data_IF_910244257023
#
_entry.id   IF_910244257023
#
_cell.length_a   1.000
_cell.length_b   1.000
_cell.length_c   1.000
_cell.angle_alpha   90.00
_cell.angle_beta   90.00
_cell.angle_gamma   90.00
#
_symmetry.space_group_name_H-M   'P 1'
#
loop_
_entity.id
_entity.type
_entity.pdbx_description
1 polymer ?
#
# COMPACT_ATOMS: atom_id res chain seq x y z
N UNK A 1 -31.99 -5.01 18.92
CA UNK A 1 -30.91 -4.98 17.99
C UNK A 1 -30.04 -3.69 18.11
N UNK A 2 -29.38 -3.47 18.84
CA UNK A 2 -28.31 -2.05 18.52
C UNK A 2 -28.01 -2.27 17.34
N UNK A 3 -27.48 -1.33 16.13
CA UNK A 3 -26.92 -1.09 14.98
C UNK A 3 -25.20 -0.28 15.72
N UNK A 4 -24.78 -1.52 15.90
CA UNK A 4 -23.22 -1.09 16.38
C UNK A 4 -22.93 -0.01 15.04
N UNK A 5 -22.78 1.36 14.59
CA UNK A 5 -22.38 2.16 13.94
C UNK A 5 -21.04 2.48 14.87
N UNK A 6 -19.86 0.96 14.56
CA UNK A 6 -18.79 0.96 15.38
C UNK A 6 -17.94 2.02 14.07
N UNK A 7 -17.75 3.75 14.89
CA UNK A 7 -17.01 4.56 14.44
C UNK A 7 -15.69 4.37 14.72
N UNK A 8 -15.03 3.78 13.29
CA UNK A 8 -13.62 2.90 13.32
C UNK A 8 -12.26 4.38 13.89
N UNK A 9 -12.34 4.30 15.44
CA UNK A 9 -11.44 5.33 15.60
C UNK A 9 -9.88 4.95 15.93
N UNK A 10 -9.96 5.65 14.73
CA UNK A 10 -7.90 5.53 13.89
C UNK A 10 -7.37 6.70 15.13
N UNK A 11 -6.36 5.55 15.76
CA UNK A 11 -5.61 6.17 16.55
C UNK A 11 -4.36 7.60 16.24
N UNK A 12 -4.55 8.61 16.81
CA UNK A 12 -4.25 10.05 16.36
C UNK A 12 -3.26 10.28 15.32
N UNK A 13 -2.80 10.46 14.20
CA UNK A 13 -1.65 10.33 13.25
C UNK A 13 -0.98 11.88 13.30
N UNK A 14 0.32 12.04 13.29
CA UNK A 14 0.93 12.73 13.14
C UNK A 14 0.86 13.41 11.68
N UNK A 15 0.75 15.15 11.65
CA UNK A 15 0.41 15.50 9.88
C UNK A 15 1.82 15.81 9.74
N UNK A 16 1.90 15.76 8.70
CA UNK A 16 3.28 16.37 7.90
C UNK A 16 3.36 18.13 7.75
N UNK A 17 4.14 18.88 7.79
CA UNK A 17 4.02 20.33 7.83
C UNK A 17 3.88 20.86 6.22
N UNK A 18 4.15 19.86 5.56
CA UNK A 18 3.89 19.87 4.16
C UNK A 18 3.55 18.52 3.42
N UNK A 19 2.97 18.47 2.51
CA UNK A 19 2.89 17.43 1.86
C UNK A 19 4.48 16.58 1.02
N UNK A 20 4.55 15.75 1.96
CA UNK A 20 5.83 14.89 1.60
C UNK A 20 6.03 14.08 -0.23
N UNK A 21 6.89 14.52 -0.76
CA UNK A 21 7.03 14.17 -2.29
C UNK A 21 8.39 13.53 -2.25
N UNK A 22 8.15 11.97 -3.06
CA UNK A 22 9.14 11.10 -2.96
C UNK A 22 9.65 11.17 -4.48
N UNK A 23 10.61 11.01 -4.86
CA UNK A 23 10.91 10.50 -6.58
C UNK A 23 11.92 9.36 -5.96
N UNK A 24 11.18 8.01 -7.11
CA UNK A 24 11.87 6.53 -6.76
C UNK A 24 12.10 6.28 -7.86
N UNK A 25 13.31 5.59 -8.21
CA UNK A 25 14.13 4.71 -9.41
C UNK A 25 12.87 3.56 -9.60
N UNK A 26 12.76 3.13 -8.84
CA UNK A 26 11.42 1.95 -8.98
C UNK A 26 10.37 2.03 -8.31
N UNK A 27 9.51 1.08 -9.02
CA UNK A 27 7.80 1.48 -8.94
C UNK A 27 7.94 0.82 -7.02
N UNK A 28 8.11 -0.09 -6.44
CA UNK A 28 7.96 -1.08 -5.61
C UNK A 28 8.76 0.09 -4.21
N UNK A 29 9.98 1.05 -5.04
CA UNK A 29 10.78 1.62 -3.97
C UNK A 29 9.66 2.59 -2.87
N UNK A 30 8.69 2.82 -3.65
CA UNK A 30 7.74 3.87 -2.76
C UNK A 30 6.85 3.11 -2.10
N UNK A 31 6.68 1.86 -1.21
CA UNK A 31 6.66 1.04 -0.73
C UNK A 31 7.35 1.83 0.73
N UNK A 32 8.51 1.74 0.94
CA UNK A 32 9.79 1.97 1.96
C UNK A 32 9.30 3.53 3.06
N UNK A 33 8.60 4.05 2.19
CA UNK A 33 8.07 5.70 2.25
C UNK A 33 6.38 5.55 3.09
N UNK A 34 5.91 4.75 2.50
CA UNK A 34 4.29 4.31 3.19
C UNK A 34 5.01 3.23 4.72
N UNK A 35 5.85 2.64 4.63
CA UNK A 35 6.57 1.99 6.01
C UNK A 35 7.02 3.14 7.09
N UNK A 36 7.36 4.08 5.96
CA UNK A 36 8.54 4.70 6.89
C UNK A 36 7.40 5.65 7.66
N UNK A 37 6.40 6.18 7.29
CA UNK A 37 4.97 7.25 7.18
C UNK A 37 4.43 6.57 8.51
N UNK A 38 3.98 5.31 8.10
CA UNK A 38 3.23 4.31 8.89
C UNK A 38 3.84 3.82 10.69
N UNK A 39 5.77 3.82 10.85
CA UNK A 39 5.92 3.61 11.54
C UNK A 39 6.33 4.98 12.32
N UNK A 40 6.58 6.21 11.48
CA UNK A 40 6.21 7.31 12.44
C UNK A 40 4.88 8.22 12.53
N UNK A 41 4.02 7.35 12.88
CA UNK A 41 2.91 7.67 12.77
C UNK A 41 2.49 8.54 12.28
N UNK A 42 2.42 8.92 10.91
CA UNK A 42 2.02 10.07 10.05
C UNK A 42 0.74 9.44 9.15
N UNK A 43 0.75 8.21 8.68
CA UNK A 43 -0.07 7.26 8.31
C UNK A 43 -0.91 6.30 8.94
N UNK A 44 -1.85 6.10 9.37
CA UNK A 44 -2.41 4.81 9.82
C UNK A 44 -2.00 3.56 9.95
N UNK A 45 -1.74 2.25 10.78
CA UNK A 45 -1.23 0.98 10.35
C UNK A 45 -2.25 0.14 9.46
N UNK A 46 -3.29 0.46 10.06
CA UNK A 46 -4.38 0.02 8.69
C UNK A 46 -5.55 0.93 8.00
N UNK A 47 -6.11 0.55 6.74
CA UNK A 47 -6.91 1.46 5.92
C UNK A 47 -6.31 2.75 5.22
N UNK A 48 -5.27 2.39 5.07
CA UNK A 48 -4.80 3.12 3.59
C UNK A 48 -5.64 3.18 2.54
N UNK A 49 -5.80 4.33 1.51
CA UNK A 49 -6.22 4.09 0.62
C UNK A 49 -5.33 4.56 -0.23
N UNK A 50 -4.77 3.32 -1.60
CA UNK A 50 -3.64 4.12 -2.60
C UNK A 50 -4.31 4.54 -3.62
N UNK A 51 -4.34 5.59 -4.21
CA UNK A 51 -4.51 5.90 -5.61
C UNK A 51 -3.33 5.69 -6.66
N UNK A 52 -3.09 4.54 -7.63
CA UNK A 52 -2.15 4.23 -8.17
C UNK A 52 -2.47 4.57 -9.65
N UNK A 53 -1.87 5.65 -10.44
CA UNK A 53 -1.75 6.22 -12.23
C UNK A 53 -0.96 5.54 -12.52
N UNK A 54 -0.57 4.33 -12.86
CA UNK A 54 0.32 3.76 -13.85
C UNK A 54 -0.67 2.75 -15.39
N UNK A 55 -0.08 2.50 -16.48
CA UNK A 55 0.09 1.43 -17.20
C UNK A 55 -0.34 0.31 -16.68
N UNK A 56 -0.05 -0.15 -15.54
CA UNK A 56 -0.02 -1.38 -14.85
C UNK A 56 -0.92 -1.21 -13.76
N UNK A 57 -1.08 -2.37 -13.23
CA UNK A 57 -2.03 -2.66 -12.39
C UNK A 57 -0.81 -2.55 -10.71
N UNK A 58 0.16 -2.99 -11.07
CA UNK A 58 0.88 -3.39 -9.87
C UNK A 58 1.21 -4.36 -9.00
N UNK A 59 -0.07 -5.64 -9.31
CA UNK A 59 -0.73 -6.52 -8.28
C UNK A 59 -0.52 -7.95 -9.01
N UNK A 60 0.74 -8.26 -9.53
CA UNK A 60 1.02 -9.18 -9.39
C UNK A 60 1.02 -10.32 -8.30
N UNK A 61 1.28 -11.28 -8.00
CA UNK A 61 1.53 -11.84 -7.05
C UNK A 61 2.36 -13.31 -7.35
N UNK A 62 3.82 -12.52 -6.34
CA UNK A 62 4.48 -13.23 -6.73
C UNK A 62 4.32 -15.10 -6.11
N UNK A 63 4.65 -16.33 -7.01
CA UNK A 63 4.92 -17.41 -6.53
C UNK A 63 5.46 -17.76 -5.28
N UNK A 64 7.03 -16.75 -5.31
CA UNK A 64 8.14 -17.11 -4.39
C UNK A 64 7.23 -16.80 -2.87
N UNK A 65 6.56 -15.39 -2.45
CA UNK A 65 6.41 -14.87 -1.63
C UNK A 65 5.26 -15.47 -0.99
N UNK A 66 5.25 -16.22 0.21
CA UNK A 66 4.77 -16.51 1.01
C UNK A 66 3.38 -15.41 2.21
N UNK A 67 2.66 -15.98 1.56
CA UNK A 67 1.44 -15.22 2.92
C UNK A 67 1.75 -14.26 4.09
N UNK A 68 2.48 -15.42 4.80
CA UNK A 68 3.83 -14.51 6.15
C UNK A 68 4.40 -13.77 6.19
N UNK A 69 4.94 -13.62 4.82
CA UNK A 69 5.97 -12.79 4.77
C UNK A 69 5.27 -11.13 4.40
N UNK A 70 3.97 -11.25 4.27
CA UNK A 70 3.31 -9.94 3.88
C UNK A 70 3.49 -8.65 5.21
N UNK A 71 3.84 -9.28 6.45
CA UNK A 71 3.49 -8.53 8.09
C UNK A 71 4.82 -8.68 8.30
N UNK A 72 5.73 -8.99 7.57
CA UNK A 72 7.48 -8.61 7.78
C UNK A 72 7.85 -7.65 7.61
N UNK A 73 7.40 -6.78 7.55
CA UNK A 73 7.71 -4.75 7.67
C UNK A 73 9.21 -4.90 6.57
N UNK A 74 9.65 -4.44 6.90
CA UNK A 74 11.10 -3.95 6.18
C UNK A 74 12.14 -5.13 5.47
N UNK A 75 11.46 -6.30 6.09
CA UNK A 75 12.03 -7.52 5.44
C UNK A 75 11.58 -8.00 4.38
N UNK A 76 10.22 -7.70 3.72
CA UNK A 76 9.45 -7.78 2.73
C UNK A 76 10.47 -7.00 1.77
N UNK A 77 10.64 -5.64 2.01
CA UNK A 77 10.62 -4.48 0.48
C UNK A 77 12.12 -5.25 -0.24
N UNK A 78 13.18 -5.93 0.05
CA UNK A 78 13.90 -6.78 -0.66
C UNK A 78 13.40 -7.99 -1.50
N UNK A 79 12.23 -8.13 -1.13
CA UNK A 79 11.62 -9.47 -1.80
C UNK A 79 10.57 -8.87 -3.37
N UNK A 80 10.36 -7.67 -3.22
CA UNK A 80 9.37 -7.08 -4.37
C UNK A 80 9.68 -6.70 -5.20
N UNK A 81 9.26 -6.62 -6.32
CA UNK A 81 9.49 -6.50 -7.98
C UNK A 81 8.40 -5.56 -8.13
N UNK A 82 8.92 -4.55 -9.14
CA UNK A 82 8.09 -3.41 -10.03
C UNK A 82 6.90 -3.61 -10.00
N UNK A 83 6.54 -4.84 -10.59
CA UNK A 83 5.15 -5.44 -11.06
C UNK A 83 4.05 -6.17 -9.35
N UNK A 84 4.53 -6.27 -8.38
CA UNK A 84 4.03 -6.69 -7.47
C UNK A 84 4.13 -6.14 -5.66
N UNK A 85 4.85 -5.13 -5.80
CA UNK A 85 4.88 -4.57 -4.58
C UNK A 85 3.26 -4.40 -3.67
N UNK A 86 1.98 -3.92 -4.26
CA UNK A 86 0.62 -3.38 -3.89
C UNK A 86 0.01 -4.73 -3.04
N UNK A 87 0.41 -6.11 -3.54
CA UNK A 87 -0.64 -6.92 -2.95
C UNK A 87 0.06 -6.99 -1.62
N UNK A 88 1.21 -7.83 -1.32
CA UNK A 88 1.45 -7.67 -0.19
C UNK A 88 1.26 -6.23 1.20
N UNK A 89 1.64 -5.54 0.85
CA UNK A 89 1.23 -3.97 1.37
C UNK A 89 -0.59 -4.40 1.29
N UNK A 90 -1.35 -5.10 0.78
CA UNK A 90 -3.00 -5.04 1.10
C UNK A 90 -2.89 -6.27 2.32
N UNK A 91 -2.43 -7.28 1.36
CA UNK A 91 -2.79 -8.46 2.29
C UNK A 91 -2.29 -8.56 3.86
N UNK A 92 -1.43 -7.17 4.63
CA UNK A 92 -0.90 -7.16 5.63
C UNK A 92 -2.23 -6.34 6.13
N UNK A 93 -3.14 -5.46 5.61
CA UNK A 93 -3.78 -4.43 6.48
C UNK A 93 -3.84 -3.44 6.21
N UNK A 94 -2.04 -3.30 5.69
CA UNK A 94 -1.69 -1.56 5.52
C UNK A 94 -2.03 -0.92 4.58
N UNK A 95 -2.98 -1.15 3.36
CA UNK A 95 -3.65 -1.00 2.31
C UNK A 95 -4.91 -1.33 2.36
N UNK A 96 -5.84 -0.85 2.06
CA UNK A 96 -7.23 -1.42 2.63
C UNK A 96 -8.04 -1.45 1.19
N UNK A 97 -7.57 -0.04 0.39
CA UNK A 97 -8.10 0.37 -0.80
C UNK A 97 -7.26 0.58 -1.76
N UNK A 98 -7.41 -0.13 -2.93
CA UNK A 98 -6.29 0.24 -4.25
C UNK A 98 -7.10 0.34 -5.08
N UNK A 99 -7.32 2.17 -5.42
CA UNK A 99 -7.86 2.66 -6.54
C UNK A 99 -6.65 2.80 -8.05
N UNK A 100 -6.98 1.88 -9.12
CA UNK A 100 -6.18 2.06 -10.13
C UNK A 100 -6.93 2.70 -11.31
N UNK A 101 -6.31 3.53 -11.52
CA UNK A 101 -6.51 4.78 -12.99
C UNK A 101 -6.07 4.12 -14.04
N UNK A 102 -6.46 3.15 -14.32
CA UNK A 102 -6.28 2.49 -15.91
C UNK A 102 -6.76 2.89 -16.70
N UNK A 103 -5.17 4.03 -17.98
CA UNK A 103 -5.66 4.19 -19.15
C UNK A 103 -6.03 3.49 -20.03
N UNK A 104 -6.86 4.27 -20.99
CA UNK A 104 -7.87 3.37 -22.16
C UNK A 104 -7.43 2.47 -22.77
N UNK A 105 -5.78 2.63 -22.68
CA UNK A 105 -5.02 1.55 -23.87
C UNK A 105 -4.09 0.62 -23.12
N UNK A 106 -4.93 -0.04 -21.77
CA UNK A 106 -4.32 -0.61 -20.77
C UNK A 106 -4.96 -1.95 -20.74
N UNK A 107 -4.87 -3.23 -20.77
CA UNK A 107 -5.59 -4.72 -21.00
C UNK A 107 -5.60 -5.28 -20.30
N UNK A 108 -4.68 -5.28 -18.83
CA UNK A 108 -4.30 -6.48 -17.88
C UNK A 108 -5.76 -6.87 -17.01
N UNK A 109 -6.52 -5.76 -16.83
CA UNK A 109 -8.15 -6.39 -16.73
C UNK A 109 -9.39 -6.24 -17.81
N UNK A 110 -9.81 -6.79 -18.40
CA UNK A 110 -10.38 -6.71 -19.10
C UNK A 110 -11.97 -7.94 -18.83
#
# INVERSE_FOLDING_TARGET
MAENTGDIVLPPTKRFRKIPIYVVEEHNDALQFIYSAIGGKKLPLEGTTLLHLDAHPDMLIDRKLKGTEARAGRNLLPLLQIENWIVPATAAGHIAYVVWLRPPWAKQFR
#
